data_IF_551724483089
#
_entry.id   IF_551724483089
#
_cell.length_a   1.000
_cell.length_b   1.000
_cell.length_c   1.000
_cell.angle_alpha   90.00
_cell.angle_beta   90.00
_cell.angle_gamma   90.00
#
_symmetry.space_group_name_H-M   'P 1'
#
loop_
_entity.id
_entity.type
_entity.pdbx_description
1 polymer ?
#
# COMPACT_ATOMS: atom_id res chain seq x y z
N UNK A 1 16.95 -27.09 3.16
CA UNK A 1 16.46 -26.56 2.30
C UNK A 1 16.21 -24.83 2.41
N UNK A 2 14.77 -25.23 3.23
CA UNK A 2 13.89 -23.62 3.22
C UNK A 2 14.66 -22.81 4.65
N UNK A 3 15.03 -23.73 6.08
CA UNK A 3 15.44 -23.25 6.99
C UNK A 3 17.36 -22.34 6.58
N UNK A 4 17.72 -23.05 5.80
CA UNK A 4 19.28 -22.74 5.38
C UNK A 4 18.75 -21.32 4.34
N UNK A 5 18.25 -21.52 3.29
CA UNK A 5 17.36 -20.09 2.86
C UNK A 5 17.23 -19.02 3.48
N UNK A 6 16.27 -19.38 4.66
CA UNK A 6 16.01 -18.00 5.43
C UNK A 6 16.70 -17.56 6.70
N UNK A 7 17.68 -17.89 6.96
CA UNK A 7 18.77 -17.81 7.54
C UNK A 7 20.05 -17.57 7.00
N UNK A 8 19.88 -17.34 5.41
CA UNK A 8 20.76 -17.19 4.77
C UNK A 8 20.50 -15.80 4.36
N UNK A 9 19.44 -15.47 3.63
CA UNK A 9 18.94 -14.66 2.97
C UNK A 9 17.80 -13.46 3.63
N UNK A 10 17.27 -13.67 5.00
CA UNK A 10 16.79 -12.61 5.53
C UNK A 10 17.51 -11.55 5.82
N UNK A 11 17.05 -10.42 5.48
CA UNK A 11 17.85 -9.32 5.74
C UNK A 11 16.99 -7.94 6.06
N UNK A 12 17.30 -7.04 7.02
CA UNK A 12 16.84 -5.71 7.29
C UNK A 12 15.85 -5.34 5.87
N UNK A 13 16.36 -5.08 4.85
CA UNK A 13 15.78 -4.24 3.96
C UNK A 13 14.96 -5.72 3.14
N UNK A 14 15.20 -6.83 3.51
CA UNK A 14 14.08 -7.63 2.66
C UNK A 14 14.35 -8.97 3.49
N UNK A 15 13.16 -9.05 4.36
CA UNK A 15 12.51 -9.84 5.36
C UNK A 15 12.40 -11.16 5.06
N UNK A 16 12.34 -12.12 5.20
CA UNK A 16 11.16 -13.55 5.42
C UNK A 16 10.36 -13.53 6.62
N UNK A 17 9.58 -13.85 6.56
CA UNK A 17 8.26 -13.66 7.40
C UNK A 17 7.84 -15.42 7.51
N UNK A 18 7.58 -16.19 8.48
CA UNK A 18 7.17 -17.81 8.44
C UNK A 18 6.10 -17.81 8.90
N UNK A 19 4.64 -17.84 8.33
CA UNK A 19 3.06 -17.56 8.67
C UNK A 19 2.71 -19.03 8.63
N UNK A 20 2.21 -18.94 10.01
CA UNK A 20 1.34 -20.20 9.75
C UNK A 20 0.22 -20.64 8.83
N UNK A 21 0.37 -21.71 8.26
CA UNK A 21 -0.84 -21.71 6.72
C UNK A 21 -1.85 -22.69 6.98
N UNK A 22 -2.59 -23.40 8.31
CA UNK A 22 -3.40 -24.39 8.45
C UNK A 22 -4.73 -23.64 8.50
N UNK A 23 -5.03 -22.40 9.21
CA UNK A 23 -5.65 -21.50 9.16
C UNK A 23 -6.00 -20.52 7.97
N UNK A 24 -6.24 -20.68 6.75
CA UNK A 24 -6.18 -19.85 5.36
C UNK A 24 -7.03 -18.16 6.30
N UNK A 25 -7.59 -17.84 6.88
CA UNK A 25 -8.03 -16.84 7.77
C UNK A 25 -7.85 -16.04 7.93
N UNK A 26 -6.47 -16.90 9.00
CA UNK A 26 -5.40 -16.56 9.83
C UNK A 26 -4.31 -16.03 9.02
N UNK A 27 -3.97 -16.94 8.10
CA UNK A 27 -2.89 -16.59 7.23
C UNK A 27 -3.16 -15.48 6.27
N UNK A 28 -4.41 -14.78 5.97
CA UNK A 28 -4.30 -14.28 4.98
C UNK A 28 -4.61 -12.57 5.78
N UNK A 29 -4.76 -12.78 6.84
CA UNK A 29 -4.78 -11.88 8.06
C UNK A 29 -3.49 -11.09 8.35
N UNK A 30 -2.52 -12.27 8.54
CA UNK A 30 -0.95 -12.14 8.90
C UNK A 30 -0.19 -11.58 7.90
N UNK A 31 -0.56 -11.94 7.01
CA UNK A 31 0.10 -11.63 5.69
C UNK A 31 -0.36 -10.00 4.77
N UNK A 32 -2.00 -10.17 5.03
CA UNK A 32 -2.44 -8.58 5.16
C UNK A 32 -1.84 -6.97 6.07
N UNK A 33 -1.44 -7.88 7.28
CA UNK A 33 -1.05 -6.94 8.24
C UNK A 33 0.40 -6.35 8.08
N UNK A 34 0.93 -7.47 7.82
CA UNK A 34 2.30 -7.19 7.13
C UNK A 34 2.71 -6.34 6.06
N UNK A 35 2.22 -6.25 4.95
CA UNK A 35 2.00 -5.89 3.76
C UNK A 35 1.49 -4.32 4.47
N UNK A 36 0.35 -4.25 4.90
CA UNK A 36 -0.29 -2.77 5.31
C UNK A 36 0.93 -1.93 6.47
N UNK A 37 1.73 -2.59 7.71
CA UNK A 37 2.40 -2.42 8.11
C UNK A 37 3.49 -1.46 7.94
N UNK A 38 4.38 -2.40 6.58
CA UNK A 38 5.04 -1.97 5.94
C UNK A 38 4.92 -0.78 4.82
N UNK A 39 3.60 -0.53 4.59
CA UNK A 39 3.28 0.35 3.50
C UNK A 39 3.12 1.51 4.22
N UNK A 40 2.59 1.51 5.48
CA UNK A 40 2.08 2.69 6.56
C UNK A 40 3.55 3.23 6.80
N UNK A 41 4.55 2.21 7.37
CA UNK A 41 6.14 2.88 7.63
C UNK A 41 6.67 3.95 6.18
N UNK A 42 6.71 3.72 5.48
CA UNK A 42 6.56 4.40 4.14
C UNK A 42 6.03 6.17 4.46
N UNK A 43 5.03 6.15 5.05
CA UNK A 43 4.43 7.33 4.98
C UNK A 43 3.96 8.35 4.21
N UNK A 44 3.28 7.03 3.29
CA UNK A 44 2.53 7.94 1.59
C UNK A 44 1.31 8.88 2.03
N UNK A 45 1.06 9.86 1.56
CA UNK A 45 -0.15 10.53 1.79
C UNK A 45 -0.69 10.86 0.00
N UNK A 46 -1.70 10.96 -0.46
CA UNK A 46 -1.92 11.57 -1.73
C UNK A 46 -1.63 12.78 -1.70
N UNK A 47 -1.16 13.43 -2.77
CA UNK A 47 -0.91 14.65 -3.63
C UNK A 47 -2.09 15.46 -3.30
N UNK A 48 -1.34 16.94 -2.60
CA UNK A 48 -2.43 17.91 -2.59
C UNK A 48 -2.57 18.30 -3.48
N UNK A 49 -3.92 19.20 -3.71
CA UNK A 49 -3.87 20.25 -5.23
C UNK A 49 -3.37 21.93 -4.50
N UNK A 50 -3.11 22.65 -5.26
CA UNK A 50 -2.73 23.84 -4.67
C UNK A 50 -4.05 24.38 -5.70
N UNK A 51 -4.03 26.00 -5.42
CA UNK A 51 -5.36 27.02 -5.03
C UNK A 51 -5.70 27.31 -6.80
N UNK A 52 -4.28 26.72 -7.51
CA UNK A 52 -4.26 27.05 -9.34
C UNK A 52 -4.85 25.80 -10.02
N UNK A 53 -4.72 24.26 -8.97
CA UNK A 53 -5.68 23.46 -9.52
C UNK A 53 -6.93 23.17 -9.67
N UNK A 54 -6.92 23.84 -8.41
CA UNK A 54 -8.42 23.77 -7.54
C UNK A 54 -9.54 24.37 -8.64
N UNK A 55 -9.29 25.97 -9.20
CA UNK A 55 -9.70 26.84 -9.92
C UNK A 55 -9.76 25.79 -10.89
N UNK A 56 -8.45 25.70 -12.19
CA UNK A 56 -8.83 24.29 -13.17
C UNK A 56 -10.14 23.64 -12.86
N UNK A 57 -10.07 22.83 -12.11
CA UNK A 57 -11.27 21.84 -11.50
C UNK A 57 -12.43 22.34 -11.53
N UNK A 58 -12.52 23.59 -10.84
CA UNK A 58 -13.85 23.85 -11.10
C UNK A 58 -14.90 24.94 -12.25
N UNK A 59 -13.51 25.04 -13.30
CA UNK A 59 -13.69 25.50 -14.48
C UNK A 59 -13.96 24.88 -15.10
N UNK A 60 -13.76 23.29 -15.15
CA UNK A 60 -13.87 22.24 -16.03
C UNK A 60 -14.95 21.32 -15.47
N UNK A 61 -15.19 21.19 -14.18
CA UNK A 61 -16.85 21.20 -13.78
C UNK A 61 -17.66 21.68 -14.44
N UNK A 62 -17.54 23.33 -14.58
CA UNK A 62 -18.81 23.95 -14.82
C UNK A 62 -19.22 23.93 -16.04
N UNK A 63 -18.13 23.43 -17.12
CA UNK A 63 -18.17 23.35 -18.29
C UNK A 63 -18.99 22.04 -18.44
N UNK A 64 -18.64 21.34 -18.37
CA UNK A 64 -19.12 19.60 -17.90
C UNK A 64 -20.40 19.56 -18.24
N UNK A 65 -21.05 20.03 -16.56
CA UNK A 65 -22.30 20.56 -16.37
C UNK A 65 -23.35 21.31 -17.16
N UNK A 66 -22.78 22.14 -18.64
CA UNK A 66 -23.58 22.89 -19.14
C UNK A 66 -24.11 22.00 -20.31
N UNK A 67 -23.54 20.74 -20.56
CA UNK A 67 -23.50 19.73 -21.84
C UNK A 67 -24.29 18.70 -21.30
N UNK A 68 -25.15 18.51 -20.78
CA UNK A 68 -26.15 17.88 -20.15
C UNK A 68 -27.45 18.51 -20.26
#
# INVERSE_FOLDING_TARGET
AYEECLSATSTCDAPWYVVPADDKENARLIISRIILDTFKALKMHYPTTDAKRRQELLSIRKQLSKQD
#
